data_IF_006388536095
#
_entry.id   IF_006388536095
#
_cell.length_a   1.000
_cell.length_b   1.000
_cell.length_c   1.000
_cell.angle_alpha   90.00
_cell.angle_beta   90.00
_cell.angle_gamma   90.00
#
_symmetry.space_group_name_H-M   'P 1'
#
loop_
_entity.id
_entity.type
_entity.pdbx_description
1 polymer ?
#
# COMPACT_ATOMS: atom_id res chain seq x y z
N UNK A 1 10.86 -17.68 3.78
CA UNK A 1 9.78 -18.56 4.34
C UNK A 1 9.05 -17.74 4.78
N UNK A 2 7.52 -18.37 4.67
CA UNK A 2 6.05 -17.32 4.65
C UNK A 2 5.77 -16.96 5.98
N UNK A 3 6.05 -15.75 6.41
CA UNK A 3 6.01 -15.31 7.57
C UNK A 3 3.98 -15.60 7.95
N UNK A 4 3.49 -16.21 9.10
CA UNK A 4 2.43 -16.16 9.31
C UNK A 4 1.72 -14.81 9.56
N UNK A 5 0.70 -15.14 9.10
CA UNK A 5 0.01 -14.10 9.08
C UNK A 5 -0.70 -13.12 10.00
N UNK A 6 -0.68 -13.78 11.30
CA UNK A 6 -0.48 -13.08 12.43
C UNK A 6 0.89 -12.16 12.91
N UNK A 7 1.22 -12.68 11.97
CA UNK A 7 3.28 -11.97 12.28
C UNK A 7 3.54 -10.98 11.10
N UNK A 8 2.68 -10.95 10.66
CA UNK A 8 2.58 -10.05 8.93
C UNK A 8 2.55 -8.65 9.50
N UNK A 9 3.32 -7.66 9.19
CA UNK A 9 3.06 -6.54 9.80
C UNK A 9 3.32 -4.84 8.66
N UNK A 10 2.53 -3.73 8.77
CA UNK A 10 3.03 -2.87 7.85
C UNK A 10 3.35 -1.28 9.01
N UNK A 11 4.25 -0.95 8.64
CA UNK A 11 4.86 0.24 9.49
C UNK A 11 5.30 1.36 8.38
N UNK A 12 4.49 2.18 8.84
CA UNK A 12 4.78 3.10 7.78
C UNK A 12 5.16 4.66 8.90
N UNK A 13 6.05 5.19 8.71
CA UNK A 13 6.72 6.64 9.37
C UNK A 13 6.59 7.78 8.34
N UNK A 14 6.42 9.14 8.89
CA UNK A 14 6.62 10.46 8.11
C UNK A 14 7.79 11.00 9.16
N UNK A 15 9.10 10.88 8.08
CA UNK A 15 10.12 11.97 8.85
C UNK A 15 9.85 13.35 8.29
N UNK A 16 9.47 14.11 9.44
CA UNK A 16 9.50 15.82 8.91
C UNK A 16 10.70 15.95 8.28
N UNK A 17 11.47 15.73 9.19
CA UNK A 17 13.11 16.80 8.81
C UNK A 17 13.67 16.16 7.41
N UNK A 18 13.44 14.82 7.47
CA UNK A 18 13.51 14.48 5.84
C UNK A 18 12.63 14.87 4.64
N UNK A 19 11.31 15.05 5.07
CA UNK A 19 10.10 15.48 4.87
C UNK A 19 9.57 13.69 3.72
N UNK A 20 10.29 12.95 3.89
CA UNK A 20 9.73 11.22 3.53
C UNK A 20 8.81 10.55 4.29
N UNK A 21 8.01 9.81 2.96
CA UNK A 21 7.94 8.78 3.89
C UNK A 21 8.70 7.28 3.73
N UNK A 22 8.76 6.85 5.09
CA UNK A 22 9.31 5.35 5.53
C UNK A 22 8.31 4.17 5.28
N UNK A 23 8.43 3.15 4.73
CA UNK A 23 7.81 2.00 4.96
C UNK A 23 8.69 0.63 4.96
N UNK A 24 8.04 -0.26 6.18
CA UNK A 24 8.49 -1.26 6.28
C UNK A 24 7.42 -2.73 6.53
N UNK A 25 7.91 -3.35 5.52
CA UNK A 25 6.51 -4.31 5.54
C UNK A 25 6.64 -5.61 4.95
N UNK A 26 6.16 -6.56 6.53
CA UNK A 26 6.10 -8.13 5.95
C UNK A 26 4.95 -8.65 4.99
N UNK A 27 3.98 -7.80 4.70
CA UNK A 27 2.71 -8.24 4.25
C UNK A 27 2.94 -7.98 2.62
N UNK A 28 2.63 -9.22 1.80
CA UNK A 28 3.26 -9.20 0.52
C UNK A 28 2.06 -8.63 -0.56
N UNK A 29 0.43 -7.76 -0.31
CA UNK A 29 0.28 -7.19 -0.74
C UNK A 29 1.10 -5.86 -0.91
N UNK A 30 1.30 -5.00 0.20
CA UNK A 30 2.18 -3.87 0.47
C UNK A 30 3.41 -4.13 -0.30
N UNK A 31 4.00 -5.32 -0.10
CA UNK A 31 5.89 -4.99 -0.89
C UNK A 31 5.30 -5.11 -2.16
N UNK A 32 4.39 -5.96 -2.93
CA UNK A 32 3.83 -5.79 -4.28
C UNK A 32 3.09 -4.51 -4.47
N UNK A 33 2.56 -3.67 -3.74
CA UNK A 33 1.97 -1.74 -4.01
C UNK A 33 3.21 -0.98 -4.23
N UNK A 34 3.95 -1.30 -3.26
CA UNK A 34 5.18 -0.18 -2.98
C UNK A 34 6.38 -0.54 -3.42
N UNK A 35 7.08 -1.43 -3.67
CA UNK A 35 8.43 -1.69 -4.44
C UNK A 35 8.49 -1.07 -5.70
N UNK A 36 7.28 -0.32 -6.73
CA UNK A 36 7.25 0.74 -7.76
C UNK A 36 8.14 1.90 -7.42
N UNK A 37 7.68 2.16 -6.06
CA UNK A 37 7.55 3.59 -5.42
C UNK A 37 8.79 3.97 -4.43
N UNK A 38 9.62 2.85 -4.50
CA UNK A 38 10.48 3.25 -3.49
C UNK A 38 11.62 4.02 -3.84
N UNK A 39 11.80 4.84 -3.59
CA UNK A 39 13.66 5.38 -3.89
C UNK A 39 15.08 4.85 -3.30
N UNK A 40 14.82 4.85 -2.13
CA UNK A 40 15.94 4.08 -1.25
C UNK A 40 15.38 2.85 -0.83
N UNK A 41 15.96 1.65 -0.87
CA UNK A 41 15.65 0.32 -0.46
C UNK A 41 16.92 0.21 0.62
N UNK A 42 16.54 0.12 1.83
CA UNK A 42 17.59 -0.27 3.07
C UNK A 42 17.64 -1.76 3.28
N UNK A 43 16.05 -2.60 3.03
CA UNK A 43 15.84 -3.66 2.94
C UNK A 43 14.69 -4.41 1.84
N UNK A 44 15.29 -5.50 1.01
CA UNK A 44 14.42 -5.97 0.26
C UNK A 44 14.80 -7.60 0.05
N UNK A 45 13.92 -8.39 0.73
CA UNK A 45 13.79 -9.87 0.33
C UNK A 45 12.58 -10.57 -0.21
N UNK A 46 12.46 -11.24 -0.19
CA UNK A 46 11.57 -11.89 -0.61
C UNK A 46 9.97 -12.15 0.31
N UNK A 47 10.14 -11.75 1.64
CA UNK A 47 9.61 -11.99 2.63
C UNK A 47 9.17 -10.26 2.93
N UNK A 48 9.94 -9.38 2.86
CA UNK A 48 10.03 -7.96 3.51
C UNK A 48 10.50 -6.97 2.47
N UNK A 49 10.05 -5.86 2.74
CA UNK A 49 10.35 -4.53 2.29
C UNK A 49 10.75 -3.30 3.02
N UNK A 50 12.02 -2.49 2.78
CA UNK A 50 12.34 -1.26 3.64
C UNK A 50 12.74 -0.75 3.19
N UNK A 51 12.42 1.00 3.40
CA UNK A 51 13.05 2.05 2.77
C UNK A 51 12.25 3.21 2.63
N UNK A 52 13.04 4.31 1.69
CA UNK A 52 11.84 5.65 1.75
C UNK A 52 11.48 5.33 0.31
N UNK A 53 10.15 5.92 0.35
CA UNK A 53 9.77 6.78 -1.15
C UNK A 53 10.09 7.36 -1.90
N UNK A 54 9.88 7.26 -2.89
CA UNK A 54 10.72 8.19 -4.29
C UNK A 54 10.21 9.67 -4.46
N UNK A 55 10.76 10.43 -4.07
CA UNK A 55 10.31 11.79 -4.60
C UNK A 55 9.46 12.24 -5.70
N UNK A 56 9.58 11.10 -6.77
CA UNK A 56 8.85 10.68 -8.07
C UNK A 56 7.49 10.73 -7.42
N UNK A 57 6.90 10.03 -6.37
CA UNK A 57 5.59 9.73 -5.75
C UNK A 57 4.90 10.66 -4.53
N UNK A 58 3.83 11.07 -5.15
CA UNK A 58 2.82 11.46 -3.86
C UNK A 58 2.25 10.53 -3.00
N UNK A 59 3.44 10.27 -2.03
CA UNK A 59 3.16 8.97 -0.68
C UNK A 59 1.90 9.58 -0.19
N UNK A 60 0.59 9.45 0.11
CA UNK A 60 -0.40 9.93 1.17
C UNK A 60 -0.62 8.51 2.21
N UNK A 61 -0.96 8.28 3.30
CA UNK A 61 -1.60 7.73 4.30
C UNK A 61 -2.47 7.94 4.84
N UNK A 62 -3.98 7.60 4.21
CA UNK A 62 -5.30 8.73 4.70
C UNK A 62 -5.97 7.29 5.36
N UNK A 63 -6.63 7.11 6.73
CA UNK A 63 -7.82 6.30 7.18
C UNK A 63 -9.25 6.97 6.49
N UNK A 64 -9.33 6.35 5.68
CA UNK A 64 -11.07 6.38 5.31
C UNK A 64 -11.95 5.71 6.20
N UNK A 65 -13.18 6.09 6.81
CA UNK A 65 -14.43 5.48 7.32
C UNK A 65 -14.55 4.23 6.14
N UNK A 66 -14.66 3.22 6.37
CA UNK A 66 -15.53 2.53 5.62
C UNK A 66 -16.88 2.24 5.70
N UNK A 67 -17.36 2.23 4.68
CA UNK A 67 -18.38 2.22 3.85
C UNK A 67 -18.98 1.07 4.09
N UNK A 68 -20.32 0.29 4.91
CA UNK A 68 -20.64 -0.49 4.86
C UNK A 68 -22.12 -0.19 3.51
N UNK A 69 -21.47 -0.67 2.23
CA UNK A 69 -22.21 -0.79 1.25
C UNK A 69 -23.49 -1.46 1.12
N UNK A 70 -24.63 -1.30 0.36
CA UNK A 70 -25.75 -2.54 0.35
C UNK A 70 -25.66 -3.11 -0.82
N UNK A 71 -26.53 -4.12 -1.01
CA UNK A 71 -26.01 -4.93 -2.34
C UNK A 71 -25.96 -4.54 -3.86
N UNK A 72 -27.19 -3.15 -3.63
CA UNK A 72 -27.63 -2.83 -4.85
C UNK A 72 -26.33 -1.92 -5.02
N UNK A 73 -25.92 -1.73 -3.81
CA UNK A 73 -24.76 -0.31 -4.23
C UNK A 73 -22.96 -1.08 -4.63
N UNK A 74 -23.02 -2.40 -4.15
CA UNK A 74 -22.26 -2.85 -4.31
C UNK A 74 -22.06 -3.20 -5.67
N UNK A 75 -23.17 -3.76 -6.78
CA UNK A 75 -23.29 -4.09 -7.73
C UNK A 75 -23.47 -2.38 -9.14
N UNK A 76 -23.63 -1.38 -8.52
CA UNK A 76 -23.61 -0.28 -9.09
C UNK A 76 -21.31 0.06 -9.26
N UNK A 77 -21.30 -0.07 -8.15
CA UNK A 77 -19.49 0.21 -7.97
C UNK A 77 -18.58 -0.89 -9.17
N UNK A 78 -19.45 -2.38 -8.76
CA UNK A 78 -18.56 -3.20 -9.91
C UNK A 78 -18.80 -3.03 -11.14
N UNK A 79 -19.82 -2.42 -12.11
CA UNK A 79 -20.49 -2.53 -13.19
C UNK A 79 -19.90 -0.81 -13.45
N UNK A 80 -19.22 0.40 -12.54
CA UNK A 80 -18.81 1.51 -12.63
C UNK A 80 -17.22 0.99 -13.18
N UNK A 81 -16.58 -0.05 -12.48
CA UNK A 81 -15.43 -0.66 -12.30
C UNK A 81 -15.05 -0.87 -13.58
N UNK A 82 -16.37 -2.17 -13.85
CA UNK A 82 -15.97 -2.88 -15.50
C UNK A 82 -16.13 -1.84 -16.88
N UNK A 83 -16.97 -0.52 -16.93
CA UNK A 83 -17.06 0.52 -17.64
C UNK A 83 -15.84 1.30 -17.72
N UNK A 84 -15.06 1.14 -16.56
CA UNK A 84 -13.86 2.27 -16.38
C UNK A 84 -12.14 1.69 -16.91
N UNK A 85 -12.57 0.04 -17.19
CA UNK A 85 -11.69 -0.98 -17.52
C UNK A 85 -11.75 -1.21 -18.98
N UNK A 86 -12.94 -1.03 -19.91
CA UNK A 86 -12.82 -0.60 -21.24
C UNK A 86 -12.95 0.50 -21.72
N UNK A 87 -12.11 1.36 -21.18
CA UNK A 87 -11.78 2.54 -22.31
C UNK A 87 -9.78 2.51 -21.90
#
# INVERSE_FOLDING_TARGET
MKIPRSEQETIVIYDVEVGKWHIDTTYPPHIRKYTPAMGEIEEKTQDRLAGWISDDYSGSFMTRKRKTLTDEQRQQVVEQLRKGQEQ
#
